data_IF_190933166923
#
_entry.id   IF_190933166923
#
_cell.length_a   1.000
_cell.length_b   1.000
_cell.length_c   1.000
_cell.angle_alpha   90.00
_cell.angle_beta   90.00
_cell.angle_gamma   90.00
#
_symmetry.space_group_name_H-M   'P 1'
#
loop_
_entity.id
_entity.type
_entity.pdbx_description
1 polymer ?
#
# COMPACT_ATOMS: atom_id res chain seq x y z
N UNK A 1 0.60 -53.09 -13.60
CA UNK A 1 -0.47 -52.25 -13.83
C UNK A 1 -0.64 -51.29 -12.05
N UNK A 2 0.22 -50.58 -11.81
CA UNK A 2 0.23 -49.81 -10.94
C UNK A 2 -1.07 -48.87 -10.46
N UNK A 3 -2.02 -49.47 -9.82
CA UNK A 3 -3.56 -48.55 -9.55
C UNK A 3 -3.12 -47.15 -8.72
N UNK A 4 -3.07 -46.19 -9.02
CA UNK A 4 -2.81 -45.05 -8.58
C UNK A 4 -3.85 -44.59 -7.68
N UNK A 5 -4.16 -44.88 -6.57
CA UNK A 5 -5.32 -44.93 -5.38
C UNK A 5 -5.25 -42.85 -5.38
N UNK A 6 -6.19 -42.24 -6.22
CA UNK A 6 -6.45 -40.79 -5.98
C UNK A 6 -6.74 -40.61 -4.80
N UNK A 7 -5.85 -40.09 -3.64
CA UNK A 7 -6.20 -39.85 -2.51
C UNK A 7 -7.06 -37.98 -2.40
N UNK A 8 -8.45 -38.38 -3.35
CA UNK A 8 -9.31 -37.00 -2.92
C UNK A 8 -9.27 -36.06 -2.27
N UNK A 9 -8.77 -34.96 -2.70
CA UNK A 9 -8.71 -33.72 -1.73
C UNK A 9 -8.60 -33.55 -0.44
N UNK A 10 -7.16 -33.14 -0.24
CA UNK A 10 -7.21 -32.73 1.41
C UNK A 10 -7.96 -31.09 1.45
N UNK A 11 -8.66 -31.76 2.06
CA UNK A 11 -9.45 -30.63 2.63
C UNK A 11 -8.96 -29.74 3.59
N UNK A 12 -8.20 -28.53 2.85
CA UNK A 12 -7.78 -27.25 3.48
C UNK A 12 -8.52 -26.82 4.13
N UNK A 13 -7.97 -27.12 5.89
CA UNK A 13 -8.45 -26.43 7.13
C UNK A 13 -8.59 -24.91 6.62
N UNK A 14 -10.17 -24.58 6.92
CA UNK A 14 -9.34 -22.61 7.08
C UNK A 14 -8.49 -22.15 7.33
N UNK A 15 -8.77 -23.44 9.23
CA UNK A 15 -7.56 -22.44 9.96
C UNK A 15 -6.07 -23.61 9.94
N UNK A 16 -5.39 -22.85 10.73
CA UNK A 16 -3.76 -23.50 10.72
C UNK A 16 -3.40 -23.92 12.48
N UNK A 17 -2.33 -24.03 13.30
CA UNK A 17 -1.72 -23.75 14.52
C UNK A 17 -0.90 -22.92 14.52
N UNK A 18 -1.08 -22.09 14.87
CA UNK A 18 0.07 -20.83 14.99
C UNK A 18 0.97 -21.13 15.79
N UNK A 19 2.03 -21.11 15.93
CA UNK A 19 3.54 -22.32 16.18
C UNK A 19 4.01 -21.10 17.58
N UNK A 20 3.96 -19.72 17.33
CA UNK A 20 3.81 -18.85 18.32
C UNK A 20 3.27 -19.28 19.66
N UNK A 21 1.47 -19.32 19.60
CA UNK A 21 0.93 -19.60 20.68
C UNK A 21 0.09 -21.06 21.06
N UNK A 22 0.27 -21.97 19.95
CA UNK A 22 0.12 -23.14 19.87
C UNK A 22 -1.95 -22.94 19.71
N UNK A 23 -2.38 -21.62 19.41
CA UNK A 23 -4.10 -22.06 19.02
C UNK A 23 -4.21 -22.37 17.47
N UNK A 24 -5.56 -22.46 17.21
CA UNK A 24 -5.87 -22.71 15.79
C UNK A 24 -6.29 -21.28 15.44
N UNK A 25 -6.22 -20.46 14.29
CA UNK A 25 -6.27 -19.60 13.87
C UNK A 25 -6.36 -19.55 12.37
N UNK A 26 -7.63 -18.55 12.06
CA UNK A 26 -7.64 -18.38 10.61
C UNK A 26 -6.56 -18.20 9.72
N UNK A 27 -6.00 -19.20 7.98
CA UNK A 27 -5.00 -18.94 7.26
C UNK A 27 -5.22 -17.32 6.46
N UNK A 28 -6.67 -17.10 6.29
CA UNK A 28 -6.85 -16.20 5.71
C UNK A 28 -8.12 -15.24 5.68
N UNK A 29 -8.43 -13.78 5.74
CA UNK A 29 -9.57 -13.32 5.44
C UNK A 29 -9.38 -12.61 4.22
N UNK A 30 -10.51 -12.59 3.31
CA UNK A 30 -10.74 -11.97 2.37
C UNK A 30 -12.02 -11.36 1.97
N UNK A 31 -12.45 -10.20 1.95
CA UNK A 31 -13.46 -9.34 1.55
C UNK A 31 -13.56 -8.27 0.05
N UNK A 32 -14.44 -8.40 -0.60
CA UNK A 32 -14.52 -7.46 -1.91
C UNK A 32 -14.15 -6.27 -1.34
N UNK A 33 -13.81 -5.25 -2.21
CA UNK A 33 -13.78 -3.82 -1.72
C UNK A 33 -14.51 -3.22 -2.65
N UNK A 34 -14.77 -1.77 -1.84
CA UNK A 34 -15.38 -0.68 -3.59
C UNK A 34 -13.98 0.04 -3.62
N UNK A 35 -12.54 0.14 -2.87
CA UNK A 35 -11.75 0.96 -3.92
C UNK A 35 -10.35 0.52 -3.53
N UNK A 36 -9.56 1.01 -4.21
CA UNK A 36 -7.86 0.70 -3.72
C UNK A 36 -7.28 2.31 -4.01
N UNK A 37 -6.90 3.10 -2.64
CA UNK A 37 -6.12 4.33 -3.08
C UNK A 37 -4.67 3.98 -2.77
N UNK A 38 -3.68 4.92 -3.59
CA UNK A 38 -2.38 4.49 -3.31
C UNK A 38 -2.10 6.11 -3.00
N UNK A 39 -1.25 6.24 -2.62
CA UNK A 39 -0.56 7.55 -1.87
C UNK A 39 0.57 8.36 -0.65
N UNK A 40 0.51 8.89 -0.29
CA UNK A 40 1.03 9.21 1.18
C UNK A 40 0.79 10.07 1.94
N UNK A 41 1.25 10.20 3.19
CA UNK A 41 0.49 11.39 3.97
C UNK A 41 1.24 12.86 3.74
N UNK A 42 0.77 13.66 3.81
CA UNK A 42 0.70 15.00 3.50
C UNK A 42 1.36 15.67 4.83
N UNK A 43 0.46 15.28 5.92
CA UNK A 43 0.63 15.49 7.22
C UNK A 43 -0.16 14.10 8.07
N UNK A 44 0.12 14.18 9.37
CA UNK A 44 -0.73 13.06 10.38
C UNK A 44 -2.50 13.65 9.84
N UNK A 45 -3.19 12.50 9.68
CA UNK A 45 -4.29 12.87 9.28
C UNK A 45 -4.80 13.18 8.44
N UNK A 46 -3.68 13.54 7.26
CA UNK A 46 -4.23 14.18 5.61
C UNK A 46 -3.74 13.15 4.79
N UNK A 47 -4.31 12.34 3.97
CA UNK A 47 -4.05 11.18 2.85
C UNK A 47 -4.16 11.86 1.40
N UNK A 48 -2.87 11.84 0.95
CA UNK A 48 -2.83 12.08 -0.13
C UNK A 48 -3.68 11.43 -1.00
N UNK A 49 -3.92 11.05 -2.20
CA UNK A 49 -5.03 10.36 -2.81
C UNK A 49 -4.35 10.45 -4.26
N UNK A 50 -2.82 9.88 -4.70
CA UNK A 50 -2.89 9.82 -6.11
C UNK A 50 -3.28 9.16 -7.17
N UNK A 51 -3.54 7.92 -6.66
CA UNK A 51 -4.29 6.84 -7.84
C UNK A 51 -5.11 6.25 -7.24
N UNK A 52 -6.59 5.88 -7.89
CA UNK A 52 -7.27 4.98 -7.29
C UNK A 52 -7.91 3.96 -8.11
N UNK A 53 -8.66 2.95 -7.62
CA UNK A 53 -8.76 1.69 -8.55
C UNK A 53 -9.69 1.49 -7.67
N UNK A 54 -10.95 0.74 -8.26
CA UNK A 54 -12.46 0.54 -8.29
C UNK A 54 -12.79 -0.81 -9.11
N UNK A 55 -12.11 -1.15 -9.91
CA UNK A 55 -12.15 -2.59 -10.40
C UNK A 55 -11.66 -3.64 -9.59
N UNK A 56 -13.15 -4.87 -9.34
CA UNK A 56 -12.33 -5.99 -8.79
C UNK A 56 -11.79 -6.10 -7.64
N UNK A 57 -11.26 -4.98 -6.79
CA UNK A 57 -10.65 -5.04 -5.70
C UNK A 57 -11.26 -5.80 -4.71
N UNK A 58 -10.04 -6.73 -4.54
CA UNK A 58 -10.45 -7.69 -3.47
C UNK A 58 -8.83 -7.16 -2.48
N UNK A 59 -9.74 -7.41 -0.97
CA UNK A 59 -8.55 -7.44 -0.01
C UNK A 59 -8.25 -8.53 0.88
N UNK A 60 -7.11 -8.90 0.89
CA UNK A 60 -7.10 -10.48 1.79
C UNK A 60 -5.94 -10.13 2.86
N UNK A 61 -6.04 -10.38 3.84
CA UNK A 61 -5.22 -11.10 5.24
C UNK A 61 -4.65 -12.54 5.10
N UNK A 62 -3.43 -12.54 5.22
CA UNK A 62 -2.88 -14.07 5.17
C UNK A 62 -2.00 -13.85 6.63
N UNK A 63 -3.26 -14.98 7.77
CA UNK A 63 -2.04 -14.76 8.86
C UNK A 63 -0.93 -15.72 8.89
N UNK A 64 -1.41 -16.55 8.28
CA UNK A 64 -0.34 -17.92 8.26
C UNK A 64 0.99 -17.42 7.38
N UNK A 65 0.96 -16.65 6.07
CA UNK A 65 2.09 -16.21 5.32
C UNK A 65 2.34 -14.72 5.92
N UNK A 66 1.76 -14.21 7.23
CA UNK A 66 2.06 -13.12 7.89
C UNK A 66 2.05 -11.62 6.24
N UNK A 67 1.25 -11.54 5.66
CA UNK A 67 1.16 -10.66 4.62
C UNK A 67 -0.27 -10.10 4.36
N UNK A 68 -0.58 -8.80 3.74
CA UNK A 68 -1.74 -8.13 3.45
C UNK A 68 -1.54 -8.18 1.88
N UNK A 69 -2.92 -8.50 1.03
CA UNK A 69 -2.46 -9.10 -0.17
C UNK A 69 -3.84 -8.22 -0.75
N UNK A 70 -3.30 -7.57 -1.80
CA UNK A 70 -4.39 -6.41 -2.23
C UNK A 70 -4.61 -6.75 -3.89
N UNK A 71 -5.59 -7.71 -4.63
CA UNK A 71 -5.77 -8.02 -5.78
C UNK A 71 -7.02 -6.54 -6.35
N UNK A 72 -6.63 -5.92 -7.67
CA UNK A 72 -6.97 -5.23 -8.32
C UNK A 72 -7.33 -5.40 -9.93
N UNK A 73 -8.12 -4.91 -10.58
CA UNK A 73 -8.17 -5.23 -12.02
C UNK A 73 -7.90 -3.58 -12.05
N UNK A 74 -7.16 -3.41 -13.55
CA UNK A 74 -7.50 -1.99 -14.61
C UNK A 74 -7.80 -2.44 -15.99
N UNK A 75 -8.58 -1.29 -16.28
CA UNK A 75 -9.16 -1.45 -17.60
C UNK A 75 -7.99 -0.66 -18.36
N UNK A 76 -7.37 -1.03 -19.74
CA UNK A 76 -6.91 -0.81 -20.89
C UNK A 76 -8.01 -0.41 -21.59
N UNK A 77 -7.71 0.39 -22.92
CA UNK A 77 -8.13 0.82 -23.73
C UNK A 77 -9.01 -0.12 -24.48
N UNK A 78 -8.68 -1.07 -24.83
CA UNK A 78 -9.48 -2.20 -25.19
C UNK A 78 -10.29 -3.32 -24.65
N UNK A 79 -10.96 -2.69 -23.59
CA UNK A 79 -11.79 -3.35 -22.63
C UNK A 79 -11.30 -4.70 -21.70
N UNK A 80 -10.35 -4.85 -21.97
CA UNK A 80 -9.53 -6.14 -21.47
C UNK A 80 -8.60 -5.68 -19.99
N UNK A 81 -8.99 -6.79 -19.05
CA UNK A 81 -9.47 -5.99 -17.50
C UNK A 81 -8.13 -7.07 -17.00
N UNK A 82 -6.36 -5.99 -17.13
CA UNK A 82 -5.44 -6.28 -16.45
C UNK A 82 -5.71 -6.89 -14.94
N UNK A 83 -5.51 -7.66 -14.11
CA UNK A 83 -5.59 -7.99 -13.02
C UNK A 83 -4.12 -7.79 -12.33
N UNK A 84 -3.70 -7.09 -11.12
CA UNK A 84 -2.78 -6.21 -10.51
C UNK A 84 -2.59 -7.21 -9.02
N UNK A 85 -1.95 -7.35 -7.88
CA UNK A 85 -1.74 -8.00 -7.15
C UNK A 85 -0.56 -6.79 -6.10
N UNK A 86 -1.00 -6.58 -5.03
CA UNK A 86 -0.56 -5.78 -3.79
C UNK A 86 0.40 -6.50 -2.63
N UNK A 87 1.35 -6.56 -2.44
CA UNK A 87 1.60 -7.47 -1.00
C UNK A 87 2.60 -6.50 -0.38
N UNK A 88 1.70 -6.27 0.86
CA UNK A 88 2.74 -6.08 1.91
C UNK A 88 3.12 -6.97 3.20
N UNK A 89 4.13 -6.84 3.80
CA UNK A 89 4.47 -7.86 5.02
C UNK A 89 3.89 -7.35 6.04
N UNK A 90 3.73 -7.79 6.83
CA UNK A 90 3.41 -7.29 8.82
C UNK A 90 4.35 -6.80 9.25
N UNK A 91 5.66 -7.36 9.24
CA UNK A 91 6.96 -6.66 9.61
C UNK A 91 7.04 -5.18 8.91
N UNK A 92 6.84 -5.11 7.45
CA UNK A 92 6.63 -3.92 7.25
C UNK A 92 6.03 -2.73 7.38
N UNK A 93 4.24 -2.88 7.83
CA UNK A 93 3.74 -1.84 8.30
C UNK A 93 4.27 -1.35 9.74
N UNK A 94 4.75 0.34 9.23
CA UNK A 94 5.42 1.29 10.19
C UNK A 94 4.35 1.41 11.17
N UNK A 95 2.91 1.87 11.16
CA UNK A 95 2.27 1.87 12.71
C UNK A 95 0.46 1.25 12.08
N UNK A 96 0.50 0.67 13.68
CA UNK A 96 -1.11 0.64 13.66
C UNK A 96 -2.01 1.22 12.47
N UNK A 97 -2.56 -0.13 11.90
CA UNK A 97 -3.71 0.08 11.18
C UNK A 97 -4.60 1.39 11.15
N UNK A 98 -4.84 2.20 10.71
CA UNK A 98 -5.97 3.31 10.94
C UNK A 98 -7.04 2.52 10.14
N UNK A 99 -8.26 2.17 11.25
CA UNK A 99 -9.52 2.02 10.46
C UNK A 99 -10.58 3.10 11.31
N UNK A 100 -11.56 3.34 10.10
CA UNK A 100 -12.60 4.38 10.31
C UNK A 100 -14.14 3.75 9.57
N UNK A 101 -15.03 4.56 10.19
CA UNK A 101 -16.78 4.17 9.45
C UNK A 101 -16.54 5.59 8.86
N UNK A 102 -17.48 5.57 8.01
CA UNK A 102 -18.15 6.69 7.39
C UNK A 102 -19.26 6.28 7.52
N UNK A 103 -20.45 6.95 8.58
CA UNK A 103 -21.50 7.38 8.69
C UNK A 103 -22.32 8.31 7.51
N UNK A 104 -22.06 9.12 6.78
CA UNK A 104 -21.95 10.40 6.36
C UNK A 104 -22.88 9.66 5.19
N UNK A 105 -23.94 9.60 5.27
CA UNK A 105 -25.22 9.38 4.00
C UNK A 105 -25.37 8.34 3.00
N UNK A 106 -26.37 7.54 2.65
CA UNK A 106 -26.97 6.74 1.72
C UNK A 106 -26.22 5.46 1.77
N UNK A 107 -25.05 4.90 2.04
CA UNK A 107 -24.60 3.72 2.15
C UNK A 107 -23.30 3.47 3.44
N UNK A 108 -23.42 2.44 4.42
CA UNK A 108 -22.60 2.09 5.49
C UNK A 108 -21.07 2.04 4.76
N UNK A 109 -19.70 2.99 5.11
CA UNK A 109 -19.06 2.00 4.45
C UNK A 109 -17.74 2.15 5.69
N UNK A 110 -16.95 1.55 4.97
CA UNK A 110 -15.70 1.30 6.20
C UNK A 110 -14.43 1.75 5.81
N UNK A 111 -13.73 2.01 5.76
CA UNK A 111 -12.02 2.13 5.67
C UNK A 111 -10.86 1.79 6.40
N UNK A 112 -9.99 1.48 5.85
CA UNK A 112 -8.70 1.08 6.63
C UNK A 112 -7.70 1.80 5.69
N UNK A 113 -6.71 2.07 6.68
CA UNK A 113 -5.58 2.62 5.84
C UNK A 113 -4.16 2.33 6.28
N UNK A 114 -3.00 1.91 5.74
CA UNK A 114 -1.77 1.31 6.13
C UNK A 114 -0.87 1.75 5.49
N UNK A 115 0.02 2.36 6.54
CA UNK A 115 1.28 3.24 6.38
C UNK A 115 2.63 1.89 6.17
N UNK A 116 3.64 1.67 5.27
CA UNK A 116 4.68 0.97 4.88
C UNK A 116 5.88 1.62 5.24
N UNK A 117 6.66 1.15 5.51
CA UNK A 117 7.78 1.52 5.93
C UNK A 117 8.93 1.25 4.26
N UNK A 118 8.38 0.54 3.75
CA UNK A 118 9.26 0.25 2.71
C UNK A 118 8.01 0.16 1.23
N UNK A 119 8.28 0.51 -0.37
CA UNK A 119 6.68 0.17 -1.02
C UNK A 119 6.47 -1.07 -0.97
N UNK A 120 5.36 -1.70 -1.43
CA UNK A 120 4.80 -2.95 -1.49
C UNK A 120 5.72 -3.50 -2.72
N UNK A 121 5.04 -4.96 -3.00
CA UNK A 121 5.56 -5.40 -4.02
C UNK A 121 4.15 -5.57 -5.13
N UNK A 122 4.37 -5.45 -6.09
CA UNK A 122 3.82 -4.89 -6.81
C UNK A 122 3.91 -6.54 -8.17
N UNK A 123 2.64 -7.37 -8.65
CA UNK A 123 2.71 -8.05 -9.28
C UNK A 123 1.19 -7.91 -10.58
N UNK A 124 1.71 -8.21 -11.67
CA UNK A 124 0.59 -8.45 -12.92
C UNK A 124 0.65 -9.94 -13.34
N UNK A 125 -0.95 -10.23 -13.28
CA UNK A 125 -1.11 -11.76 -13.87
C UNK A 125 -0.80 -11.90 -15.21
N UNK A 126 0.35 -12.79 -15.64
CA UNK A 126 0.28 -13.37 -17.11
C UNK A 126 -0.79 -14.63 -17.23
N UNK A 127 -1.85 -14.11 -18.51
CA UNK A 127 -2.69 -15.29 -18.61
C UNK A 127 -2.56 -16.15 -19.90
N UNK A 128 -0.89 -15.39 -20.21
CA UNK A 128 -0.50 -16.21 -21.46
C UNK A 128 0.14 -16.96 -21.42
N UNK A 129 0.45 -17.55 -20.23
CA UNK A 129 1.59 -18.29 -19.58
C UNK A 129 1.26 -20.21 -20.03
N UNK A 130 1.85 -20.53 -21.45
CA UNK A 130 1.27 -21.77 -21.69
C UNK A 130 2.49 -22.95 -20.33
N UNK A 131 1.73 -23.75 -20.22
CA UNK A 131 2.12 -24.89 -19.53
C UNK A 131 3.31 -25.34 -19.71
N UNK A 132 4.86 -25.33 -19.25
CA UNK A 132 6.04 -26.21 -19.15
C UNK A 132 6.06 -27.64 -18.88
N UNK A 133 4.96 -28.05 -18.52
CA UNK A 133 4.58 -29.59 -17.85
C UNK A 133 3.04 -30.19 -17.90
N UNK A 134 2.88 -31.12 -17.79
CA UNK A 134 1.51 -31.97 -18.44
C UNK A 134 0.87 -31.84 -16.82
N UNK A 135 1.08 -31.68 -15.73
CA UNK A 135 0.66 -31.77 -14.90
C UNK A 135 0.73 -30.77 -13.60
N UNK A 136 -0.76 -30.22 -13.77
CA UNK A 136 -1.43 -29.28 -12.78
C UNK A 136 -0.86 -27.60 -13.00
N UNK A 137 -1.89 -26.91 -13.52
CA UNK A 137 -1.59 -25.07 -13.08
C UNK A 137 -2.18 -24.58 -11.49
N UNK A 138 -1.54 -23.78 -11.01
CA UNK A 138 -1.52 -23.26 -9.96
C UNK A 138 -1.68 -21.49 -10.16
N UNK A 139 -2.87 -20.88 -10.29
CA UNK A 139 -2.78 -19.46 -10.09
C UNK A 139 -1.92 -18.92 -9.87
N UNK A 140 -1.53 -19.28 -8.72
CA UNK A 140 0.05 -18.81 -8.30
C UNK A 140 1.13 -18.21 -8.93
N UNK A 141 1.56 -19.12 -9.86
CA UNK A 141 2.42 -19.80 -10.70
C UNK A 141 2.43 -18.55 -12.10
N UNK A 142 1.59 -17.89 -12.05
CA UNK A 142 1.30 -16.84 -13.02
C UNK A 142 1.31 -15.99 -12.85
N UNK A 143 2.05 -15.16 -11.78
CA UNK A 143 2.22 -13.76 -11.96
C UNK A 143 3.99 -13.00 -11.70
N UNK A 144 3.76 -12.76 -12.07
CA UNK A 144 5.23 -11.74 -12.85
C UNK A 144 5.46 -10.62 -11.83
N UNK A 145 6.51 -10.04 -11.26
CA UNK A 145 6.93 -9.15 -10.18
C UNK A 145 7.01 -8.26 -11.83
N UNK A 146 6.56 -7.10 -10.90
CA UNK A 146 6.41 -5.27 -11.74
C UNK A 146 7.07 -4.28 -10.90
N UNK A 147 7.84 -3.34 -11.30
CA UNK A 147 7.49 -2.62 -11.11
C UNK A 147 7.35 -0.87 -11.26
N UNK A 148 6.84 -0.87 -12.76
CA UNK A 148 5.89 0.29 -13.09
C UNK A 148 4.15 -0.52 -13.27
N UNK A 149 3.63 0.35 -13.22
CA UNK A 149 2.13 0.57 -13.77
C UNK A 149 1.76 1.57 -14.65
N UNK A 150 1.77 0.59 -16.57
CA UNK A 150 1.49 1.93 -17.16
C UNK A 150 -0.05 1.56 -17.02
N UNK A 151 -0.91 2.96 -17.26
CA UNK A 151 -1.89 3.74 -17.14
C UNK A 151 -2.19 4.21 -18.45
N UNK A 152 -1.34 4.41 -19.15
CA UNK A 152 -1.49 5.05 -20.54
C UNK A 152 -0.51 4.20 -21.34
N UNK A 153 -1.03 4.18 -22.83
CA UNK A 153 -0.41 3.65 -24.17
C UNK A 153 1.10 3.56 -24.37
N UNK A 154 1.73 2.72 -24.02
CA UNK A 154 3.23 2.36 -24.69
C UNK A 154 3.50 1.62 -24.83
N UNK A 155 3.65 0.41 -25.72
CA UNK A 155 3.96 -1.01 -26.54
C UNK A 155 5.26 -1.08 -26.22
N UNK A 156 5.94 -0.21 -25.55
CA UNK A 156 7.57 -0.38 -25.23
C UNK A 156 8.06 -0.50 -23.85
N UNK A 157 8.62 -1.62 -23.49
CA UNK A 157 9.63 -2.08 -22.08
C UNK A 157 9.80 -0.71 -21.74
N UNK A 158 9.49 -1.27 -20.21
CA UNK A 158 10.04 0.13 -19.24
C UNK A 158 10.49 1.03 -19.77
N UNK A 159 10.36 1.89 -20.40
CA UNK A 159 11.62 3.14 -20.49
C UNK A 159 10.92 4.54 -19.54
N UNK A 160 11.96 4.72 -18.36
CA UNK A 160 11.78 5.90 -17.50
C UNK A 160 11.09 7.14 -18.08
N UNK A 161 9.71 7.49 -18.79
CA UNK A 161 8.99 8.31 -18.69
C UNK A 161 8.39 8.96 -17.66
N UNK A 162 7.87 10.08 -17.94
CA UNK A 162 7.22 11.20 -16.77
C UNK A 162 5.82 10.65 -16.75
N UNK A 163 5.14 9.63 -17.53
CA UNK A 163 3.58 9.71 -17.50
C UNK A 163 3.68 8.09 -16.96
N UNK A 164 4.45 7.52 -16.56
CA UNK A 164 4.56 5.98 -15.66
C UNK A 164 4.23 6.29 -14.21
N UNK A 165 2.46 6.14 -13.33
CA UNK A 165 2.67 5.82 -12.06
C UNK A 165 3.50 4.64 -11.40
N UNK A 166 4.49 5.06 -10.98
CA UNK A 166 5.90 4.31 -10.26
C UNK A 166 5.04 3.75 -9.33
N UNK A 167 4.70 2.79 -8.78
CA UNK A 167 4.15 1.92 -7.85
C UNK A 167 5.12 2.07 -6.73
N UNK A 168 6.50 2.14 -6.36
CA UNK A 168 7.60 2.10 -5.90
C UNK A 168 7.60 3.32 -4.85
N UNK A 169 6.97 4.38 -5.59
CA UNK A 169 6.54 5.50 -4.84
C UNK A 169 5.73 5.85 -3.44
N UNK A 170 4.74 4.71 -3.88
CA UNK A 170 3.67 4.79 -2.97
C UNK A 170 3.62 3.80 -1.54
N UNK A 171 3.36 4.67 -0.42
CA UNK A 171 3.57 3.88 0.60
C UNK A 171 2.84 3.90 2.06
N UNK A 172 1.88 4.13 1.60
CA UNK A 172 0.41 4.66 2.15
C UNK A 172 -0.79 3.97 1.38
N UNK A 173 -1.50 3.08 1.49
CA UNK A 173 -2.26 2.16 1.18
C UNK A 173 -3.88 2.41 1.90
N UNK A 174 -4.81 3.10 1.16
CA UNK A 174 -6.17 3.33 1.66
C UNK A 174 -7.06 2.55 0.68
N UNK A 175 -7.90 1.20 1.38
CA UNK A 175 -8.68 0.29 1.23
C UNK A 175 -10.33 0.95 1.79
N UNK A 176 -11.07 0.92 0.46
CA UNK A 176 -12.77 1.02 1.18
C UNK A 176 -13.53 0.18 0.75
N UNK A 177 -14.40 -0.11 1.80
CA UNK A 177 -14.83 -1.07 2.01
C UNK A 177 -16.56 -0.91 1.69
N UNK A 178 -17.48 -1.56 1.03
CA UNK A 178 -19.02 -0.60 0.94
C UNK A 178 -19.16 -2.15 1.60
N UNK A 179 -20.03 -1.93 2.80
CA UNK A 179 -20.47 -2.52 4.10
C UNK A 179 -21.74 -3.68 3.91
N UNK A 180 -22.52 -3.05 3.02
CA UNK A 180 -23.27 -3.95 2.33
C UNK A 180 -22.89 -4.73 1.72
N UNK A 181 -21.70 -4.76 1.16
CA UNK A 181 -21.47 -6.16 -0.12
C UNK A 181 -20.80 -6.92 0.72
N UNK A 182 -19.93 -6.89 1.84
CA UNK A 182 -19.23 -7.46 2.74
C UNK A 182 -20.48 -8.28 3.14
N UNK A 183 -21.39 -7.71 3.61
CA UNK A 183 -22.44 -8.48 4.73
C UNK A 183 -23.68 -8.81 3.57
N UNK A 184 -24.71 -9.67 4.39
CA UNK A 184 -26.33 -9.99 3.51
C UNK A 184 -26.79 -8.36 4.16
N UNK A 185 -26.66 -7.21 5.09
CA UNK A 185 -26.78 -5.91 5.25
C UNK A 185 -26.03 -5.63 6.07
N UNK A 186 -25.93 -4.08 5.91
CA UNK A 186 -25.18 -3.35 6.77
C UNK A 186 -24.72 -3.12 7.92
N UNK A 187 -25.52 -4.38 8.97
CA UNK A 187 -24.85 -4.70 10.30
C UNK A 187 -24.47 -5.71 10.63
N UNK A 188 -24.67 -6.79 9.71
CA UNK A 188 -23.79 -7.99 9.36
C UNK A 188 -22.28 -7.86 8.61
N UNK A 189 -22.36 -6.36 7.99
CA UNK A 189 -21.30 -5.73 7.21
C UNK A 189 -20.18 -4.83 7.98
N UNK A 190 -20.76 -4.30 8.91
CA UNK A 190 -20.29 -3.51 10.12
C UNK A 190 -19.75 -4.59 11.13
N UNK A 191 -20.57 -5.89 11.71
CA UNK A 191 -19.73 -6.83 12.48
C UNK A 191 -18.57 -7.71 11.70
N UNK A 192 -18.80 -7.97 10.46
CA UNK A 192 -17.79 -8.41 9.44
C UNK A 192 -16.42 -7.33 9.68
N UNK A 193 -16.32 -6.15 9.53
CA UNK A 193 -15.49 -4.90 9.28
C UNK A 193 -14.75 -5.56 10.88
N UNK A 194 -15.66 -5.20 12.55
CA UNK A 194 -14.99 -5.32 13.39
C UNK A 194 -13.73 -6.37 13.35
N UNK A 195 -14.61 -7.73 13.04
CA UNK A 195 -13.87 -8.89 13.52
C UNK A 195 -12.52 -8.95 12.44
N UNK A 196 -12.77 -8.31 11.39
CA UNK A 196 -11.03 -7.77 10.71
C UNK A 196 -10.44 -7.42 11.45
N UNK A 197 -11.11 -6.20 11.77
CA UNK A 197 -9.77 -5.12 12.62
C UNK A 197 -9.53 -5.79 14.08
N UNK A 198 -10.60 -6.61 14.89
CA UNK A 198 -10.07 -7.47 15.95
C UNK A 198 -8.90 -8.85 16.19
N UNK A 199 -9.36 -9.73 14.36
CA UNK A 199 -7.92 -10.59 14.30
C UNK A 199 -6.88 -10.07 13.65
N UNK A 200 -7.14 -9.56 12.98
CA UNK A 200 -5.64 -7.96 13.01
C UNK A 200 -4.95 -7.80 13.70
N UNK A 201 -5.99 -7.07 15.20
CA UNK A 201 -5.06 -6.81 16.21
C UNK A 201 -4.26 -8.07 17.06
N UNK A 202 -4.94 -8.77 16.52
CA UNK A 202 -4.21 -10.01 17.56
C UNK A 202 -2.54 -10.37 16.76
N UNK A 203 -2.62 -9.89 15.71
CA UNK A 203 -1.14 -10.00 15.24
C UNK A 203 -0.20 -8.42 15.08
N UNK A 204 -1.16 -7.59 15.96
CA UNK A 204 -0.24 -6.21 16.43
C UNK A 204 -0.15 -5.66 15.10
N UNK A 205 -1.13 -5.82 14.15
CA UNK A 205 -1.86 -4.75 13.28
C UNK A 205 -2.49 -3.65 13.10
N UNK A 206 -3.46 -3.71 14.58
CA UNK A 206 -4.32 -3.06 14.47
C UNK A 206 -4.55 -2.54 16.37
N UNK A 207 -4.80 -1.50 16.91
CA UNK A 207 -4.79 -1.19 17.87
C UNK A 207 -5.82 -2.55 18.59
N UNK A 208 -5.24 -3.14 20.17
CA UNK A 208 -6.25 -4.13 20.77
C UNK A 208 -7.09 -3.63 21.61
N UNK A 209 -7.39 -2.06 21.49
CA UNK A 209 -9.02 -1.96 21.72
C UNK A 209 -9.71 -2.09 20.61
N UNK A 210 -9.93 -2.43 19.40
CA UNK A 210 -10.42 -2.56 18.07
C UNK A 210 -10.89 -1.52 17.89
N UNK A 211 -10.47 0.00 18.48
CA UNK A 211 -11.33 1.09 18.21
C UNK A 211 -11.34 1.42 17.11
N UNK A 212 -12.48 1.16 16.42
CA UNK A 212 -12.62 1.90 15.05
C UNK A 212 -12.87 3.44 15.33
N UNK A 213 -11.83 4.19 14.27
CA UNK A 213 -12.25 5.36 14.64
C UNK A 213 -13.16 6.41 13.90
N UNK A 214 -14.28 7.00 14.17
CA UNK A 214 -15.37 7.76 14.01
C UNK A 214 -14.88 8.92 13.22
N UNK A 215 -13.27 9.76 13.24
CA UNK A 215 -12.86 10.85 12.51
C UNK A 215 -12.17 10.75 11.23
N UNK A 216 -12.90 10.90 10.08
CA UNK A 216 -12.37 10.51 8.56
C UNK A 216 -11.10 10.83 8.84
N UNK A 217 -10.38 10.35 7.99
CA UNK A 217 -8.58 11.14 7.31
C UNK A 217 -9.34 12.23 6.20
N UNK A 218 -8.45 13.42 6.64
CA UNK A 218 -8.98 14.34 5.24
C UNK A 218 -8.40 13.76 3.89
N UNK A 219 -8.89 13.34 3.18
CA UNK A 219 -8.97 13.35 1.31
C UNK A 219 -8.36 14.08 0.75
N UNK A 220 -7.01 14.41 -0.02
CA UNK A 220 -6.87 15.31 -0.91
C UNK A 220 -6.47 15.20 -2.27
N UNK A 221 -6.51 15.27 -3.13
CA UNK A 221 -6.29 14.77 -4.49
C UNK A 221 -5.02 15.44 -4.65
N UNK A 222 -3.93 14.16 -5.26
CA UNK A 222 -2.57 14.44 -5.36
C UNK A 222 -2.34 15.91 -6.61
N UNK A 223 -3.26 15.36 -7.50
CA UNK A 223 -3.02 16.40 -8.80
C UNK A 223 -3.55 18.18 -9.01
N UNK A 224 -5.02 18.27 -8.04
CA UNK A 224 -5.57 19.57 -7.88
C UNK A 224 -5.12 20.52 -7.04
N UNK A 225 -5.06 19.92 -5.87
CA UNK A 225 -4.57 20.64 -4.30
C UNK A 225 -2.77 21.07 -4.22
N UNK A 226 -1.91 19.80 -4.35
CA UNK A 226 -0.46 19.54 -4.53
C UNK A 226 0.42 20.01 -5.49
N UNK A 227 -0.03 21.02 -6.17
CA UNK A 227 1.03 21.98 -7.20
C UNK A 227 2.50 21.27 -6.55
N UNK A 228 2.85 20.52 -7.15
CA UNK A 228 4.77 19.89 -6.58
C UNK A 228 5.30 21.63 -7.23
N UNK A 229 5.65 22.38 -6.45
CA UNK A 229 6.81 23.24 -7.48
C UNK A 229 7.79 22.63 -7.56
N UNK A 230 8.17 22.62 -8.89
CA UNK A 230 9.22 21.47 -9.11
C UNK A 230 10.48 22.76 -8.63
N UNK A 231 11.36 22.47 -7.42
CA UNK A 231 11.80 23.74 -6.58
C UNK A 231 13.21 23.21 -7.52
N UNK A 232 13.56 23.97 -7.87
CA UNK A 232 14.99 24.60 -8.66
C UNK A 232 16.33 23.65 -7.55
N UNK A 233 16.75 22.68 -7.54
CA UNK A 233 17.62 21.89 -6.55
C UNK A 233 18.85 22.43 -7.34
N UNK A 234 18.96 23.39 -8.33
CA UNK A 234 20.02 23.59 -8.61
C UNK A 234 21.64 24.89 -7.92
N UNK A 235 20.60 25.23 -6.68
CA UNK A 235 21.09 25.85 -5.88
C UNK A 235 22.21 25.03 -5.02
N UNK A 236 21.83 23.48 -5.06
CA UNK A 236 22.93 22.76 -3.91
C UNK A 236 23.73 21.95 -4.77
N UNK A 237 25.09 21.94 -4.06
CA UNK A 237 25.73 20.81 -4.50
C UNK A 237 25.62 19.17 -4.75
N UNK A 238 26.43 18.91 -5.24
CA UNK A 238 25.81 17.29 -5.43
C UNK A 238 25.63 16.49 -4.58
N UNK A 239 26.87 16.66 -3.46
CA UNK A 239 26.85 16.24 -2.24
C UNK A 239 25.71 16.20 -1.38
N UNK A 240 25.15 17.41 -0.96
CA UNK A 240 24.00 17.84 -0.41
C UNK A 240 22.90 17.37 -1.03
N UNK A 241 22.50 17.80 -2.58
CA UNK A 241 21.10 17.52 -2.98
C UNK A 241 21.50 15.65 -3.10
N UNK A 242 22.75 15.00 -2.93
CA UNK A 242 22.60 13.43 -3.02
C UNK A 242 21.89 13.13 -1.68
N UNK A 243 22.39 13.30 -0.32
CA UNK A 243 21.90 13.39 0.93
C UNK A 243 20.41 13.53 1.07
N UNK A 244 20.07 14.88 0.23
CA UNK A 244 18.36 14.70 0.58
C UNK A 244 17.05 13.84 -0.82
N UNK A 245 18.08 13.66 -1.52
CA UNK A 245 17.88 12.57 -2.51
C UNK A 245 17.18 11.44 -1.86
N UNK A 246 18.64 10.83 -0.96
CA UNK A 246 18.55 9.83 -0.24
C UNK A 246 17.30 9.68 1.28
N UNK A 247 17.60 11.09 1.96
CA UNK A 247 16.06 10.83 2.51
C UNK A 247 14.63 10.83 2.26
N UNK A 248 14.90 11.36 0.78
CA UNK A 248 13.31 11.22 0.23
C UNK A 248 12.96 9.67 -0.78
N UNK A 249 14.24 9.35 -0.80
CA UNK A 249 14.08 7.61 -1.06
C UNK A 249 13.68 6.76 -0.10
N UNK A 250 13.89 6.64 0.95
CA UNK A 250 13.70 6.53 2.11
C UNK A 250 12.49 6.87 2.81
N UNK A 251 11.94 8.00 2.59
CA UNK A 251 10.25 8.52 3.07
C UNK A 251 10.48 9.55 4.68
N UNK A 252 11.59 9.37 4.78
CA UNK A 252 12.21 11.05 5.76
C UNK A 252 11.61 11.64 5.90
N UNK A 253 11.83 12.29 3.93
CA UNK A 253 11.29 13.93 4.07
C UNK A 253 10.40 13.12 2.91
N UNK A 254 9.52 14.03 2.45
CA UNK A 254 8.51 14.15 1.16
C UNK A 254 8.33 15.15 0.48
N UNK A 255 8.44 15.05 -0.92
CA UNK A 255 8.10 16.17 -1.79
C UNK A 255 7.39 17.33 -1.82
N UNK A 256 6.07 16.61 -1.07
CA UNK A 256 4.56 17.25 -0.67
C UNK A 256 5.08 18.56 0.78
N UNK A 257 6.24 17.73 1.06
CA UNK A 257 6.63 19.17 2.55
C UNK A 257 7.79 19.92 2.31
N UNK A 258 8.69 19.94 0.96
CA UNK A 258 9.75 20.30 0.62
C UNK A 258 9.74 21.62 -0.35
N UNK A 259 9.77 22.75 0.82
CA UNK A 259 9.66 24.11 -0.13
C UNK A 259 11.13 24.49 -0.57
N UNK A 260 11.21 25.99 -1.21
CA UNK A 260 12.19 26.66 -1.92
C UNK A 260 12.90 26.83 -0.62
N UNK A 261 12.46 27.56 0.56
CA UNK A 261 13.05 28.09 1.67
C UNK A 261 13.84 26.99 2.11
N UNK A 262 13.33 26.04 2.28
CA UNK A 262 14.37 24.91 3.05
C UNK A 262 15.14 24.49 2.22
N UNK A 263 15.33 24.79 0.70
CA UNK A 263 16.58 24.56 -0.56
C UNK A 263 17.55 25.53 0.06
N UNK A 264 17.00 26.43 -0.15
CA UNK A 264 17.69 28.18 0.10
C UNK A 264 18.48 27.56 1.60
N UNK A 265 18.07 27.59 2.64
CA UNK A 265 18.47 27.42 3.82
C UNK A 265 19.60 26.69 4.03
N UNK A 266 19.55 25.44 3.28
CA UNK A 266 20.45 24.40 2.94
C UNK A 266 21.49 24.96 2.20
N UNK A 267 21.64 25.52 1.05
CA UNK A 267 22.56 26.22 0.42
C UNK A 267 23.37 27.50 0.63
N UNK A 268 22.67 27.86 1.85
CA UNK A 268 23.48 28.63 2.37
C UNK A 268 23.91 28.48 4.12
N UNK A 269 24.13 27.52 4.02
CA UNK A 269 25.09 26.70 4.89
C UNK A 269 26.48 26.25 4.86
N UNK A 270 27.39 26.01 5.45
CA UNK A 270 28.71 25.36 4.56
C UNK A 270 28.23 23.61 4.18
N UNK A 271 28.76 23.10 3.53
CA UNK A 271 28.43 21.84 2.66
C UNK A 271 28.06 20.68 3.89
N UNK A 272 29.49 20.73 4.55
CA UNK A 272 29.32 19.83 6.04
C UNK A 272 28.72 19.93 7.09
N UNK A 273 28.05 21.42 7.24
CA UNK A 273 26.66 21.17 8.13
C UNK A 273 25.47 21.03 7.37
N UNK A 274 25.30 21.39 6.03
CA UNK A 274 24.11 20.47 5.64
C UNK A 274 24.42 19.50 5.86
N UNK A 275 25.05 18.57 5.03
CA UNK A 275 25.30 16.96 5.44
C UNK A 275 24.90 16.55 7.06
N UNK A 276 25.68 16.90 7.82
CA UNK A 276 25.24 17.05 9.19
C UNK A 276 24.03 16.68 9.30
N UNK A 277 23.55 17.80 9.16
CA UNK A 277 21.62 18.09 9.10
C UNK A 277 21.33 16.71 8.52
N UNK A 278 21.35 16.51 7.43
CA UNK A 278 20.73 15.28 6.56
C UNK A 278 20.99 14.09 6.96
N UNK A 279 21.96 13.50 7.47
CA UNK A 279 22.47 12.64 8.07
C UNK A 279 22.12 12.50 9.20
N UNK A 280 21.49 13.40 10.07
CA UNK A 280 21.31 13.50 11.64
C UNK A 280 19.68 12.68 11.28
N UNK A 281 18.71 13.67 10.33
CA UNK A 281 17.16 13.02 9.72
C UNK A 281 17.76 11.85 9.33
N UNK A 282 18.46 11.35 8.53
CA UNK A 282 18.45 9.86 8.00
C UNK A 282 19.03 9.10 9.43
N UNK A 283 19.54 9.51 9.96
CA UNK A 283 19.96 8.47 11.16
C UNK A 283 18.84 8.24 12.19
N UNK A 284 18.04 9.50 12.44
CA UNK A 284 16.51 9.24 13.62
C UNK A 284 15.23 8.18 12.47
N UNK A 285 15.69 7.93 11.14
CA UNK A 285 14.92 6.90 10.24
C UNK A 285 13.20 7.27 10.99
N UNK A 286 12.94 8.40 10.98
CA UNK A 286 11.62 8.88 11.04
C UNK A 286 11.59 9.66 10.37
N UNK A 287 9.64 9.56 9.90
CA UNK A 287 9.09 10.32 9.00
C UNK A 287 9.12 11.78 9.51
N UNK A 288 9.77 13.08 8.77
CA UNK A 288 9.85 14.42 9.30
C UNK A 288 8.53 15.32 8.29
N UNK A 289 6.95 15.48 8.67
CA UNK A 289 5.99 16.09 8.01
C UNK A 289 6.46 17.58 7.89
N UNK A 290 6.88 18.51 8.75
CA UNK A 290 7.69 19.79 8.30
C UNK A 290 8.99 19.98 8.58
N UNK A 291 10.03 19.58 7.41
CA UNK A 291 10.97 19.91 7.53
C UNK A 291 11.73 21.42 7.69
N UNK A 292 11.02 22.62 7.71
CA UNK A 292 11.68 23.82 7.57
C UNK A 292 11.85 24.02 8.99
N UNK A 293 10.43 24.00 9.67
CA UNK A 293 10.18 24.20 11.03
C UNK A 293 11.72 23.12 12.27
N UNK A 294 12.17 22.16 11.58
CA UNK A 294 12.51 20.97 12.14
C UNK A 294 14.13 21.28 11.77
N UNK A 295 14.90 22.31 11.07
CA UNK A 295 15.96 22.96 10.41
C UNK A 295 16.28 24.03 12.01
#
# INVERSE_FOLDING_TARGET
PLQVDYQKSIHSSDTFTDYTDGRQKLKFHSFPAESLELGDYLLPGIFVSEAKFTQSVKFSISYQKRKIIVEFGVKEFHEEIHTFKLEINFKDILNDIYSELDASQRRSRGSITIENKYPAKYWVLDKNQKSKDKFNWCIEDSWKLIIEINTKDVNEMPNFHKNNEQPGKWLVFRITFDLDQIGKNSNEGLVRFKELIEKASEYNLAPRTSNISNVPLKIVGGDVELRKPFVNRSMLNFEVNYMVECNISFNYLNEYNLCEEFFSLLSKQPTRVSIDILEGIYSRKKRIYDPLNYL
#
